data_IF_389544682835
#
_entry.id   IF_389544682835
#
_cell.length_a   1.000
_cell.length_b   1.000
_cell.length_c   1.000
_cell.angle_alpha   90.00
_cell.angle_beta   90.00
_cell.angle_gamma   90.00
#
_symmetry.space_group_name_H-M   'P 1'
#
loop_
_entity.id
_entity.type
_entity.pdbx_description
1 polymer ?
#
# COMPACT_ATOMS: atom_id res chain seq x y z
N UNK A 1 -21.12 25.35 15.35
CA UNK A 1 -19.87 25.43 14.91
C UNK A 1 -19.13 24.73 13.82
N UNK A 2 -18.79 25.15 12.58
CA UNK A 2 -19.12 24.62 11.04
C UNK A 2 -18.25 23.48 10.93
N UNK A 3 -18.73 22.69 10.16
CA UNK A 3 -18.07 21.79 9.33
C UNK A 3 -16.76 21.81 8.46
N UNK A 4 -15.44 22.22 8.43
CA UNK A 4 -14.45 22.30 7.39
C UNK A 4 -13.08 22.28 7.06
N UNK A 5 -13.15 20.75 7.81
CA UNK A 5 -11.62 20.00 8.26
C UNK A 5 -11.87 18.61 7.27
N UNK A 6 -13.22 18.77 6.67
CA UNK A 6 -13.71 17.04 6.07
C UNK A 6 -13.38 17.27 4.70
N UNK A 7 -13.01 18.73 4.15
CA UNK A 7 -13.38 18.22 2.60
C UNK A 7 -12.37 18.97 1.42
N UNK A 8 -11.19 18.87 2.07
CA UNK A 8 -9.90 19.34 1.09
C UNK A 8 -8.86 18.84 1.46
N UNK A 9 -8.72 17.05 0.72
CA UNK A 9 -7.35 16.28 0.50
C UNK A 9 -8.03 15.59 -0.63
N UNK A 10 -9.07 15.26 -1.17
CA UNK A 10 -9.63 14.20 -1.49
C UNK A 10 -9.86 13.90 -2.98
N UNK A 11 -9.69 15.50 -4.00
CA UNK A 11 -10.23 15.72 -5.01
C UNK A 11 -8.76 15.78 -6.02
N UNK A 12 -8.49 14.84 -7.15
CA UNK A 12 -7.18 14.94 -7.80
C UNK A 12 -5.99 14.62 -7.54
N UNK A 13 -5.52 13.96 -8.48
CA UNK A 13 -4.11 12.79 -8.52
C UNK A 13 -4.21 11.23 -7.97
N UNK A 14 -3.84 10.79 -8.03
CA UNK A 14 -3.48 9.00 -7.87
C UNK A 14 -3.53 8.77 -6.30
N UNK A 15 -4.83 8.16 -5.43
CA UNK A 15 -4.57 8.14 -4.07
C UNK A 15 -3.19 7.27 -3.83
N UNK A 16 -2.93 8.00 -2.77
CA UNK A 16 -1.15 7.23 -2.47
C UNK A 16 -0.95 5.82 -2.16
N UNK A 17 -2.13 4.84 -2.06
CA UNK A 17 -2.33 3.89 -1.76
C UNK A 17 -2.21 3.08 -2.98
N UNK A 18 -2.97 3.56 -4.42
CA UNK A 18 -2.48 2.81 -5.64
C UNK A 18 -1.25 2.83 -6.18
N UNK A 19 -0.61 3.89 -5.70
CA UNK A 19 1.03 3.90 -6.42
C UNK A 19 1.92 2.73 -5.42
N UNK A 20 1.54 2.70 -4.11
CA UNK A 20 2.09 2.25 -3.18
C UNK A 20 1.59 0.34 -3.24
N UNK A 21 0.60 0.40 -4.15
CA UNK A 21 -0.23 -1.10 -4.36
C UNK A 21 1.06 -1.41 -5.90
N UNK A 22 0.95 -0.59 -7.05
CA UNK A 22 1.39 -1.02 -7.83
C UNK A 22 2.72 -1.31 -7.99
N UNK A 23 3.35 -0.37 -7.23
CA UNK A 23 5.08 -0.90 -6.79
C UNK A 23 5.11 -2.18 -6.22
N UNK A 24 4.43 -2.40 -5.11
CA UNK A 24 4.13 -3.84 -4.30
C UNK A 24 4.14 -4.99 -5.58
N UNK A 25 3.20 -5.13 -6.19
CA UNK A 25 2.82 -5.82 -7.54
C UNK A 25 3.81 -6.05 -8.28
N UNK A 26 4.27 -5.02 -8.89
CA UNK A 26 5.65 -5.17 -9.43
C UNK A 26 6.56 -6.08 -9.01
N UNK A 27 7.33 -5.42 -8.01
CA UNK A 27 8.55 -6.30 -7.59
C UNK A 27 8.08 -7.69 -6.92
N UNK A 28 7.00 -7.65 -6.43
CA UNK A 28 6.72 -9.03 -5.87
C UNK A 28 6.49 -9.89 -7.05
N UNK A 29 6.23 -9.35 -8.63
CA UNK A 29 6.55 -10.37 -9.61
C UNK A 29 7.77 -10.46 -10.10
N UNK A 30 8.57 -9.57 -9.89
CA UNK A 30 9.68 -9.57 -10.00
C UNK A 30 10.29 -11.19 -9.21
N UNK A 31 10.01 -11.18 -7.53
CA UNK A 31 10.77 -11.68 -7.07
C UNK A 31 10.26 -13.35 -7.46
N UNK A 32 8.90 -13.52 -7.93
CA UNK A 32 8.32 -14.72 -8.42
C UNK A 32 8.64 -15.07 -9.37
N UNK A 33 9.39 -14.37 -10.55
CA UNK A 33 10.01 -14.37 -11.75
C UNK A 33 11.59 -15.54 -11.45
N UNK A 34 12.24 -14.56 -10.48
CA UNK A 34 13.38 -14.56 -10.07
C UNK A 34 13.76 -16.21 -9.18
N UNK A 35 12.18 -16.81 -8.98
CA UNK A 35 12.43 -18.30 -8.69
C UNK A 35 11.83 -19.33 -9.51
N UNK A 36 11.45 -18.71 -10.94
CA UNK A 36 11.29 -19.75 -11.62
C UNK A 36 12.55 -20.19 -12.26
N UNK A 37 12.15 -21.35 -12.73
CA UNK A 37 14.12 -22.26 -13.08
C UNK A 37 14.84 -22.17 -14.40
N UNK A 38 14.06 -20.95 -15.08
CA UNK A 38 14.83 -20.55 -15.60
C UNK A 38 15.55 -19.04 -15.46
N UNK A 39 15.10 -18.29 -14.76
CA UNK A 39 15.48 -17.57 -13.81
C UNK A 39 17.16 -17.30 -13.81
N UNK A 40 17.63 -16.00 -14.32
CA UNK A 40 19.13 -15.52 -13.81
C UNK A 40 19.67 -15.38 -12.75
N UNK A 41 20.47 -16.17 -12.29
CA UNK A 41 20.80 -15.70 -10.36
C UNK A 41 21.26 -14.48 -10.70
N UNK A 42 21.51 -13.38 -11.71
CA UNK A 42 21.32 -11.62 -11.53
C UNK A 42 20.02 -11.51 -11.29
N UNK A 43 18.94 -12.32 -12.02
CA UNK A 43 17.44 -11.71 -11.26
C UNK A 43 17.12 -11.59 -10.25
N UNK A 44 17.53 -12.78 -9.05
CA UNK A 44 17.47 -12.97 -7.88
C UNK A 44 17.94 -11.31 -7.23
N UNK A 45 19.38 -11.80 -7.40
CA UNK A 45 19.99 -10.30 -6.85
C UNK A 45 19.38 -8.89 -7.14
N UNK A 46 18.80 -8.67 -8.28
CA UNK A 46 18.04 -7.43 -8.61
C UNK A 46 16.95 -7.42 -7.67
N UNK A 47 16.01 -8.42 -7.67
CA UNK A 47 14.63 -8.51 -7.23
C UNK A 47 14.74 -8.29 -5.79
N UNK A 48 15.56 -9.20 -4.97
CA UNK A 48 15.77 -8.74 -3.60
C UNK A 48 16.18 -7.36 -3.16
N UNK A 49 17.46 -6.87 -4.28
CA UNK A 49 17.89 -5.39 -3.80
C UNK A 49 16.55 -4.54 -3.88
N UNK A 50 15.96 -4.78 -5.29
CA UNK A 50 14.80 -3.59 -5.73
C UNK A 50 13.66 -3.44 -4.62
N UNK A 51 13.22 -5.03 -3.96
CA UNK A 51 12.62 -4.96 -2.30
C UNK A 51 13.01 -4.55 -1.61
N UNK A 52 14.54 -4.21 -1.40
CA UNK A 52 14.76 -3.92 0.05
C UNK A 52 14.85 -2.16 0.07
N UNK A 53 15.27 -1.34 -1.58
CA UNK A 53 15.22 -0.23 -2.26
C UNK A 53 13.27 0.04 -1.19
N UNK A 54 12.25 -0.33 -1.74
CA UNK A 54 10.62 -0.71 -1.72
C UNK A 54 10.94 -0.06 -0.06
N UNK A 55 11.43 -1.10 0.20
CA UNK A 55 11.15 -1.25 2.04
C UNK A 55 11.54 0.10 3.21
N UNK A 56 12.62 0.55 2.70
CA UNK A 56 13.41 1.51 2.88
C UNK A 56 12.67 2.55 2.33
N UNK A 57 12.35 3.15 1.65
CA UNK A 57 11.30 4.24 0.86
C UNK A 57 10.16 4.19 2.14
N UNK A 58 9.11 3.31 2.11
CA UNK A 58 8.31 2.98 2.97
C UNK A 58 8.38 3.43 4.45
N UNK A 59 10.17 2.83 5.17
CA UNK A 59 10.52 3.13 6.47
C UNK A 59 11.07 4.73 6.75
N UNK A 60 11.38 5.35 5.65
CA UNK A 60 11.65 6.56 5.67
C UNK A 60 10.12 7.36 6.39
N UNK A 61 9.39 7.45 4.75
CA UNK A 61 8.28 7.93 4.94
C UNK A 61 7.42 7.47 6.63
N UNK A 62 7.59 6.35 7.51
CA UNK A 62 6.56 6.28 8.33
C UNK A 62 7.73 7.21 9.53
N UNK A 63 8.46 7.05 9.45
CA UNK A 63 9.15 7.80 10.37
C UNK A 63 8.81 9.45 10.54
N UNK A 64 9.11 9.88 9.30
CA UNK A 64 8.32 11.43 9.19
C UNK A 64 7.24 11.33 10.16
N UNK A 65 7.01 12.83 10.34
CA UNK A 65 6.62 13.47 11.52
C UNK A 65 4.97 14.05 10.47
N UNK A 66 5.46 13.98 9.07
CA UNK A 66 3.97 14.39 8.32
C UNK A 66 3.19 12.93 8.36
N UNK A 67 3.43 12.03 8.37
CA UNK A 67 3.00 10.46 8.29
C UNK A 67 1.79 10.46 9.30
N UNK A 68 0.33 10.40 9.49
CA UNK A 68 -0.25 10.39 9.94
C UNK A 68 -1.21 8.96 10.56
N UNK A 69 -0.46 8.17 10.16
CA UNK A 69 -0.94 6.51 10.79
C UNK A 69 -0.28 6.43 12.21
N UNK A 70 -1.83 5.78 12.64
CA UNK A 70 -1.68 5.37 14.29
C UNK A 70 -0.10 4.57 14.64
N UNK A 71 0.29 5.00 16.25
CA UNK A 71 1.65 4.63 16.40
C UNK A 71 2.02 3.02 16.43
N UNK A 72 1.01 2.51 16.77
CA UNK A 72 0.98 1.28 16.85
C UNK A 72 1.52 0.34 15.30
N UNK A 73 0.31 1.01 14.18
CA UNK A 73 0.61 -0.01 12.97
C UNK A 73 1.78 1.07 12.18
N UNK A 74 2.55 2.05 13.20
CA UNK A 74 3.55 2.47 12.07
C UNK A 74 4.61 1.14 13.23
N UNK A 75 4.70 1.49 14.27
CA UNK A 75 5.65 0.57 14.85
C UNK A 75 5.86 -1.12 13.89
N UNK A 76 4.69 -1.54 14.08
CA UNK A 76 4.36 -2.85 13.17
C UNK A 76 5.27 -2.59 11.81
N UNK A 77 4.60 -1.49 11.01
CA UNK A 77 5.43 -1.69 9.58
C UNK A 77 6.66 -1.21 9.53
N UNK A 78 7.57 -0.56 10.66
CA UNK A 78 8.74 -0.42 10.96
C UNK A 78 9.82 -1.70 11.13
N UNK A 79 8.90 -2.29 12.08
CA UNK A 79 9.75 -3.81 12.21
C UNK A 79 9.44 -4.85 10.92
N UNK A 80 8.29 -4.28 10.25
CA UNK A 80 8.61 -5.51 8.61
C UNK A 80 9.75 -4.93 7.87
N UNK A 81 9.78 -3.70 8.03
CA UNK A 81 11.05 -3.17 6.90
C UNK A 81 12.25 -3.64 7.53
N UNK A 82 12.63 -3.61 8.95
CA UNK A 82 13.72 -3.85 9.54
C UNK A 82 14.05 -5.23 8.77
N UNK A 83 13.14 -6.08 9.58
CA UNK A 83 12.88 -7.74 9.07
C UNK A 83 12.97 -8.06 7.42
N UNK A 84 12.54 -6.86 6.23
CA UNK A 84 13.15 -7.04 4.87
C UNK A 84 14.07 -6.81 4.69
N UNK A 85 14.57 -6.14 5.14
CA UNK A 85 16.03 -5.51 4.56
C UNK A 85 17.09 -6.56 5.48
N UNK A 86 17.14 -6.96 6.21
CA UNK A 86 17.77 -8.49 7.01
C UNK A 86 17.99 -9.39 6.05
N UNK A 87 16.46 -10.18 5.60
CA UNK A 87 16.09 -11.02 4.61
C UNK A 87 16.65 -10.79 3.01
N UNK A 88 16.59 -9.72 2.45
CA UNK A 88 17.01 -9.19 1.32
C UNK A 88 18.46 -9.55 1.22
N UNK A 89 18.81 -8.68 2.17
CA UNK A 89 19.98 -9.57 2.62
C UNK A 89 21.20 -10.38 2.52
N UNK A 90 20.28 -11.58 3.02
CA UNK A 90 20.76 -12.68 3.40
C UNK A 90 20.16 -13.70 1.50
N UNK A 91 19.00 -12.81 1.40
CA UNK A 91 18.39 -13.40 -0.10
C UNK A 91 19.80 -12.92 -1.16
N UNK A 92 20.29 -11.71 -1.57
CA UNK A 92 20.86 -11.22 -2.42
C UNK A 92 22.58 -12.23 -1.76
N UNK A 93 23.09 -12.82 -0.92
CA UNK A 93 23.90 -13.69 -0.55
C UNK A 93 23.52 -15.44 -0.55
N UNK A 94 22.93 -15.64 -1.10
CA UNK A 94 22.21 -17.15 -1.78
C UNK A 94 21.64 -17.81 -0.35
N UNK A 95 21.64 -16.96 0.68
CA UNK A 95 21.64 -18.21 2.18
C UNK A 95 19.84 -18.08 2.19
N UNK A 96 19.32 -17.52 1.64
CA UNK A 96 17.54 -17.59 1.46
C UNK A 96 17.03 -17.92 0.73
N UNK A 97 15.75 -18.60 0.50
CA UNK A 97 14.63 -18.32 -0.51
C UNK A 97 13.80 -16.98 -0.26
N UNK A 98 13.36 -16.40 -1.73
CA UNK A 98 12.63 -15.30 -1.80
C UNK A 98 10.93 -15.84 -1.19
N UNK A 99 10.43 -16.80 -0.96
CA UNK A 99 9.45 -16.86 -0.66
C UNK A 99 8.84 -15.98 0.27
N UNK A 100 9.54 -15.80 1.47
CA UNK A 100 9.27 -15.30 2.91
C UNK A 100 8.96 -13.81 2.07
N UNK A 101 9.83 -13.07 1.32
CA UNK A 101 9.94 -11.43 0.69
C UNK A 101 8.22 -11.03 -0.21
N UNK A 102 8.29 -12.27 -0.92
CA UNK A 102 6.66 -12.36 -1.48
C UNK A 102 5.45 -12.38 -0.74
N UNK A 103 5.66 -13.56 0.16
CA UNK A 103 4.57 -13.79 1.47
C UNK A 103 4.17 -12.53 1.89
N UNK A 104 4.94 -11.28 2.70
CA UNK A 104 4.90 -10.50 3.22
C UNK A 104 4.23 -9.40 2.45
N UNK A 105 4.74 -9.60 1.01
CA UNK A 105 4.48 -8.19 -0.12
C UNK A 105 2.89 -8.35 -0.28
N UNK A 106 2.81 -9.51 -0.53
CA UNK A 106 1.24 -9.86 -0.67
C UNK A 106 0.58 -9.57 0.34
N UNK A 107 0.80 -9.65 1.54
CA UNK A 107 -0.24 -9.48 2.94
C UNK A 107 -0.33 -7.94 3.02
N UNK A 108 0.90 -7.07 2.47
CA UNK A 108 0.61 -5.74 2.61
C UNK A 108 -0.17 -5.18 1.40
N UNK A 109 -0.19 -5.89 0.67
CA UNK A 109 -0.98 -5.49 -1.18
C UNK A 109 -2.47 -5.74 -0.49
N UNK A 110 -2.29 -6.64 0.12
CA UNK A 110 -3.81 -7.07 0.96
C UNK A 110 -4.69 -6.13 1.77
N UNK A 111 -3.44 -5.82 2.63
CA UNK A 111 -3.99 -4.71 3.64
C UNK A 111 -4.49 -3.08 2.93
N UNK A 112 -3.49 -2.80 1.87
CA UNK A 112 -3.57 -1.99 1.01
C UNK A 112 -5.08 -1.71 0.69
N UNK A 113 -5.61 -3.22 -0.32
CA UNK A 113 -6.55 -3.24 -0.82
C UNK A 113 -7.81 -3.25 -0.12
N UNK A 114 -7.83 -3.70 0.97
CA UNK A 114 -9.09 -3.36 2.76
C UNK A 114 -8.92 -2.45 2.87
N UNK A 115 -7.90 -1.33 3.01
CA UNK A 115 -7.90 0.06 2.99
C UNK A 115 -8.57 1.03 2.38
N UNK A 116 -7.88 1.00 0.92
CA UNK A 116 -9.01 1.19 0.00
C UNK A 116 -10.40 1.16 -0.51
N UNK A 117 -10.88 0.19 -0.26
CA UNK A 117 -12.12 -0.28 0.24
C UNK A 117 -13.29 -0.20 1.08
N UNK A 118 -12.48 -0.02 2.42
CA UNK A 118 -12.96 1.18 3.68
C UNK A 118 -12.87 2.13 3.48
N UNK A 119 -12.22 2.98 2.41
CA UNK A 119 -12.20 4.54 2.16
C UNK A 119 -13.32 4.79 1.18
N UNK A 120 -13.45 4.28 0.27
CA UNK A 120 -14.21 4.25 -0.47
C UNK A 120 -16.03 4.06 -0.04
N UNK A 121 -16.09 3.12 1.16
CA UNK A 121 -17.19 2.94 1.54
C UNK A 121 -17.67 4.01 2.65
N UNK A 122 -16.92 4.69 3.07
CA UNK A 122 -16.86 6.05 3.93
C UNK A 122 -17.85 7.10 3.49
N UNK A 123 -17.84 7.14 2.04
CA UNK A 123 -18.40 7.92 1.40
C UNK A 123 -19.79 8.04 1.41
N UNK A 124 -20.61 9.10 1.92
CA UNK A 124 -21.83 9.60 1.96
C UNK A 124 -22.26 9.38 0.58
N UNK A 125 -23.50 8.54 0.25
CA UNK A 125 -24.32 8.40 -1.02
C UNK A 125 -24.95 9.38 -0.88
N UNK A 126 -24.61 10.58 -1.60
CA UNK A 126 -25.39 11.83 -1.72
C UNK A 126 -26.39 11.16 -2.90
N UNK A 127 -27.12 10.45 -3.20
CA UNK A 127 -28.60 10.00 -3.82
C UNK A 127 -29.91 9.89 -3.13
N UNK A 128 -30.73 10.71 -2.93
CA UNK A 128 -32.14 11.20 -2.46
C UNK A 128 -31.90 12.36 -1.88
N UNK A 129 -32.29 13.75 -2.67
CA UNK A 129 -32.64 14.60 -1.97
C UNK A 129 -33.48 15.42 -2.50
N UNK A 130 -33.81 15.19 -3.58
CA UNK A 130 -34.43 16.46 -5.00
C UNK A 130 -35.42 15.14 -5.61
N UNK A 131 -36.25 15.21 -5.46
CA UNK A 131 -37.92 14.33 -6.42
C UNK A 131 -39.05 14.62 -5.72
N UNK A 132 -38.99 15.49 -4.44
CA UNK A 132 -40.63 14.55 -3.64
C UNK A 132 -41.64 16.22 -3.77
N UNK A 133 -40.92 17.36 -3.50
CA UNK A 133 -40.85 18.82 -3.45
C UNK A 133 -42.14 19.67 -4.90
N UNK A 134 -42.41 18.75 -5.37
CA UNK A 134 -43.04 19.56 -6.80
C UNK A 134 -44.42 19.05 -6.97
N UNK A 135 -44.95 18.35 -6.04
CA UNK A 135 -46.85 17.81 -6.64
C UNK A 135 -47.70 18.91 -5.28
N UNK A 136 -47.28 19.43 -4.58
CA UNK A 136 -48.23 20.00 -3.47
C UNK A 136 -48.53 21.69 -3.54
N UNK A 137 -48.39 22.42 -4.94
CA UNK A 137 -48.39 24.05 -5.27
C UNK A 137 -49.30 23.78 -6.78
N UNK A 138 -50.41 23.13 -6.96
CA UNK A 138 -51.29 23.62 -7.55
C UNK A 138 -52.46 22.33 -7.40
N UNK A 139 -53.40 22.67 -6.44
CA UNK A 139 -54.95 22.78 -6.33
C UNK A 139 -55.61 23.54 -5.15
#
# INVERSE_FOLDING_TARGET
>A
MQYDAYKRANSATEKPSQTEYRLFAEITRELEQAMSSNAAPTDRIRAAFRNSQLWLTLKTDLISEQNKLDVHIKAGLISLAIWVEKLSAEAIRGEIDLGPLIDVNKDIMQGLSQSNRNARTKEPSHQNAETQDFKQAVA
#
